data_IF_049295650083
#
_entry.id   IF_049295650083
#
_cell.length_a   1.000
_cell.length_b   1.000
_cell.length_c   1.000
_cell.angle_alpha   90.00
_cell.angle_beta   90.00
_cell.angle_gamma   90.00
#
_symmetry.space_group_name_H-M   'P 1'
#
loop_
_entity.id
_entity.type
_entity.pdbx_description
1 polymer ?
#
# COMPACT_ATOMS: atom_id res chain seq x y z
N UNK A 1 -4.53 -22.70 -0.43
CA UNK A 1 -5.12 -21.91 0.86
C UNK A 1 -4.49 -22.70 1.90
N UNK A 2 -3.87 -21.74 2.83
CA UNK A 2 -3.42 -22.59 4.06
C UNK A 2 -3.42 -20.94 5.29
N UNK A 3 -4.71 -20.78 6.26
CA UNK A 3 -4.16 -20.09 7.15
C UNK A 3 -3.87 -20.70 8.40
N UNK A 4 -3.31 -20.46 8.97
CA UNK A 4 -2.56 -20.97 10.57
C UNK A 4 -3.49 -20.14 11.49
N UNK A 5 -3.99 -21.07 11.94
CA UNK A 5 -5.32 -20.70 13.39
C UNK A 5 -4.33 -21.29 14.23
N UNK A 6 -3.97 -19.81 15.35
CA UNK A 6 -2.88 -19.74 16.45
C UNK A 6 -4.22 -19.07 17.62
N UNK A 7 -5.03 -19.80 18.49
CA UNK A 7 -6.06 -19.30 19.88
C UNK A 7 -4.88 -18.93 20.32
N UNK A 8 -5.94 -17.79 21.32
CA UNK A 8 -4.95 -16.93 22.44
C UNK A 8 -5.94 -16.63 22.84
N UNK A 9 -7.18 -18.01 23.77
CA UNK A 9 -7.89 -16.81 24.38
C UNK A 9 -7.20 -16.27 25.53
N UNK A 10 -7.81 -14.82 25.82
CA UNK A 10 -7.56 -14.09 27.23
C UNK A 10 -9.22 -12.86 27.03
N UNK A 11 -10.34 -13.53 27.54
CA UNK A 11 -10.98 -12.38 28.12
C UNK A 11 -10.75 -12.00 29.23
N UNK A 12 -10.51 -10.86 28.68
CA UNK A 12 -10.71 -9.48 29.88
C UNK A 12 -11.67 -7.89 29.80
N UNK A 13 -12.78 -8.19 29.74
CA UNK A 13 -13.66 -6.96 29.63
C UNK A 13 -13.02 -5.47 30.43
N UNK A 14 -12.39 -4.75 29.04
CA UNK A 14 -12.23 -3.52 29.87
C UNK A 14 -12.31 -2.45 28.83
N UNK A 15 -13.58 -1.62 28.31
CA UNK A 15 -14.16 -0.08 28.41
C UNK A 15 -13.72 0.17 26.25
N UNK A 16 -14.32 0.36 25.96
CA UNK A 16 -14.76 0.90 25.02
C UNK A 16 -13.79 2.32 24.74
N UNK A 17 -12.77 2.01 24.28
CA UNK A 17 -11.50 3.25 23.90
C UNK A 17 -10.19 2.92 23.33
N UNK A 18 -10.85 1.86 22.32
CA UNK A 18 -10.17 1.18 21.24
C UNK A 18 -10.03 1.48 19.95
N UNK A 19 -10.58 2.83 19.36
CA UNK A 19 -10.72 2.92 17.85
C UNK A 19 -9.62 2.93 17.19
N UNK A 20 -8.72 3.73 17.14
CA UNK A 20 -7.51 3.84 16.37
C UNK A 20 -6.15 3.94 16.95
N UNK A 21 -5.55 3.30 17.48
CA UNK A 21 -4.22 2.87 17.90
C UNK A 21 -3.28 3.33 16.74
N UNK A 22 -3.14 2.73 15.76
CA UNK A 22 -2.41 2.78 14.63
C UNK A 22 -3.02 3.34 13.42
N UNK A 23 -3.45 4.40 13.51
CA UNK A 23 -4.05 5.30 12.31
C UNK A 23 -5.02 4.89 11.33
N UNK A 24 -5.30 3.54 12.04
CA UNK A 24 -6.11 2.44 10.95
C UNK A 24 -7.49 3.06 10.72
N UNK A 25 -7.55 4.63 10.16
CA UNK A 25 -8.95 5.14 10.15
C UNK A 25 -9.92 4.91 8.91
N UNK A 26 -11.00 3.85 9.08
CA UNK A 26 -12.20 3.47 8.06
C UNK A 26 -12.27 4.48 6.96
N UNK A 27 -12.17 5.60 7.36
CA UNK A 27 -12.12 7.07 6.44
C UNK A 27 -11.05 7.50 6.17
N UNK A 28 -10.13 6.77 6.18
CA UNK A 28 -8.49 7.54 5.53
C UNK A 28 -8.37 8.45 4.36
N UNK A 29 -8.99 7.41 3.41
CA UNK A 29 -9.50 8.05 2.10
C UNK A 29 -10.35 9.20 1.88
N UNK A 30 -11.31 9.53 2.86
CA UNK A 30 -12.51 10.54 2.88
C UNK A 30 -12.27 11.56 3.37
N UNK A 31 -11.42 11.68 3.66
CA UNK A 31 -10.49 13.14 4.17
C UNK A 31 -9.81 13.50 3.10
N UNK A 32 -9.71 12.52 2.14
CA UNK A 32 -8.72 13.27 0.74
C UNK A 32 -8.93 13.26 -0.27
N UNK A 33 -10.04 13.73 -0.63
CA UNK A 33 -10.84 13.46 -1.81
C UNK A 33 -9.92 14.05 -3.30
N UNK A 34 -8.86 14.73 -2.86
CA UNK A 34 -7.81 15.36 -4.23
C UNK A 34 -6.21 14.17 -3.70
N UNK A 35 -6.56 13.68 -3.64
CA UNK A 35 -5.22 12.63 -3.50
C UNK A 35 -4.26 12.81 -4.70
N UNK A 36 -3.99 14.12 -4.77
CA UNK A 36 -2.31 14.18 -5.63
C UNK A 36 -1.49 13.21 -5.63
N UNK A 37 -1.34 12.46 -4.59
CA UNK A 37 0.16 11.73 -4.54
C UNK A 37 0.64 10.55 -5.54
N UNK A 38 0.01 10.19 -6.29
CA UNK A 38 0.06 9.38 -7.70
C UNK A 38 0.25 10.25 -9.06
N UNK A 39 -0.16 11.45 -9.23
CA UNK A 39 0.43 12.05 -10.07
C UNK A 39 1.52 12.75 -9.77
N UNK A 40 1.96 13.18 -8.32
CA UNK A 40 3.42 13.62 -7.99
C UNK A 40 4.56 12.37 -7.83
N UNK A 41 4.06 11.56 -7.56
CA UNK A 41 4.90 10.03 -7.43
C UNK A 41 5.21 9.94 -9.32
N UNK A 42 4.47 10.16 -10.03
CA UNK A 42 4.95 9.66 -11.54
C UNK A 42 5.40 11.05 -12.50
N UNK A 43 5.48 12.29 -11.45
CA UNK A 43 6.63 13.36 -12.18
C UNK A 43 8.08 13.32 -11.32
N UNK A 44 7.96 12.87 -10.07
CA UNK A 44 9.07 12.20 -9.65
C UNK A 44 9.69 11.27 -10.39
N UNK A 45 9.07 9.78 -10.65
CA UNK A 45 9.62 8.94 -10.89
C UNK A 45 10.20 9.34 -12.42
N UNK A 46 9.41 9.95 -13.36
CA UNK A 46 9.88 10.23 -14.58
C UNK A 46 11.20 11.10 -14.57
N UNK A 47 11.73 12.35 -13.91
CA UNK A 47 12.50 12.84 -13.42
C UNK A 47 13.76 12.00 -12.90
N UNK A 48 13.33 11.08 -12.36
CA UNK A 48 14.64 10.44 -11.98
C UNK A 48 14.76 8.82 -12.54
N UNK A 49 13.89 8.43 -13.16
CA UNK A 49 14.27 7.24 -14.01
C UNK A 49 15.35 7.07 -14.60
N UNK A 50 16.20 7.93 -15.53
CA UNK A 50 17.30 7.84 -15.89
C UNK A 50 18.75 7.36 -14.95
N UNK A 51 18.21 7.94 -13.69
CA UNK A 51 19.22 7.29 -12.74
C UNK A 51 19.04 6.50 -11.40
N UNK A 52 18.08 5.69 -12.01
CA UNK A 52 17.27 4.72 -10.95
C UNK A 52 18.70 3.24 -11.73
N UNK A 53 19.29 3.11 -11.01
CA UNK A 53 20.17 1.73 -11.31
C UNK A 53 19.36 1.00 -11.16
N UNK A 54 17.98 0.34 -12.18
CA UNK A 54 16.84 -0.49 -12.44
C UNK A 54 17.47 -1.30 -13.55
N UNK A 55 18.00 -2.72 -12.99
CA UNK A 55 17.62 -3.56 -14.19
C UNK A 55 16.85 -3.66 -15.94
N UNK A 56 17.47 -3.83 -16.75
CA UNK A 56 16.39 -3.45 -17.84
C UNK A 56 15.65 -4.45 -18.06
N UNK A 57 15.54 -5.87 -17.43
CA UNK A 57 15.06 -7.28 -17.38
C UNK A 57 14.18 -7.52 -15.91
N UNK A 58 13.23 -8.39 -16.71
CA UNK A 58 12.52 -8.72 -15.02
C UNK A 58 11.65 -8.06 -14.56
N UNK A 59 10.88 -8.63 -13.00
CA UNK A 59 9.94 -7.77 -12.88
C UNK A 59 9.90 -6.91 -11.63
N UNK A 60 9.29 -5.49 -11.22
CA UNK A 60 8.93 -4.51 -10.91
C UNK A 60 8.28 -4.89 -9.46
N UNK A 61 8.90 -4.83 -7.95
CA UNK A 61 8.20 -5.61 -7.15
C UNK A 61 7.84 -4.32 -5.92
N UNK A 62 6.59 -3.67 -5.96
CA UNK A 62 6.55 -2.70 -4.88
C UNK A 62 5.85 -3.32 -3.84
N UNK A 63 6.49 -2.79 -2.58
CA UNK A 63 6.10 -3.11 -1.32
C UNK A 63 5.09 -2.00 -0.75
N UNK A 64 4.11 -1.90 -0.15
CA UNK A 64 3.15 -0.95 0.52
C UNK A 64 3.18 -1.23 1.68
N UNK A 65 3.37 -0.47 2.73
CA UNK A 65 3.60 -1.07 4.18
C UNK A 65 2.49 -0.09 4.62
N UNK A 66 1.23 -0.41 5.73
CA UNK A 66 0.06 0.70 6.04
C UNK A 66 -0.94 0.61 5.08
N UNK A 67 -0.82 -0.21 4.01
CA UNK A 67 -1.78 0.10 2.77
C UNK A 67 -3.50 0.34 2.83
N UNK A 68 -3.46 -0.20 4.37
CA UNK A 68 -4.97 0.06 4.33
C UNK A 68 -5.97 -0.51 3.70
N UNK A 69 -7.54 -0.29 3.22
CA UNK A 69 -7.90 -0.57 2.07
C UNK A 69 -6.87 -0.30 0.76
N UNK A 70 -5.87 -0.21 0.59
CA UNK A 70 -5.35 -0.69 -0.47
C UNK A 70 -5.60 0.45 -1.85
N UNK A 71 -6.59 1.59 -1.59
CA UNK A 71 -6.66 2.41 -2.74
C UNK A 71 -5.57 2.81 -3.46
N UNK A 72 -4.91 3.74 -2.44
CA UNK A 72 -3.44 4.49 -2.65
C UNK A 72 -2.25 3.37 -4.03
N UNK A 73 -2.32 2.19 -3.21
CA UNK A 73 -1.29 1.14 -3.48
C UNK A 73 -1.95 1.06 -5.30
N UNK A 74 -3.13 0.71 -5.19
CA UNK A 74 -3.73 0.96 -6.78
C UNK A 74 -3.57 1.76 -8.02
N UNK A 75 -3.89 3.16 -7.05
CA UNK A 75 -3.47 4.11 -8.14
C UNK A 75 -1.78 4.24 -8.28
N UNK A 76 -0.53 3.91 -7.20
CA UNK A 76 0.28 4.19 -7.30
C UNK A 76 1.07 2.63 -8.70
N UNK A 77 0.40 1.67 -8.08
CA UNK A 77 0.55 0.29 -9.01
C UNK A 77 0.18 0.85 -10.49
N UNK A 78 -0.95 1.69 -10.94
CA UNK A 78 -0.81 1.75 -12.27
C UNK A 78 0.01 3.07 -12.67
N UNK A 79 0.45 3.77 -12.30
CA UNK A 79 1.61 4.78 -12.23
C UNK A 79 2.98 4.28 -12.80
N UNK A 80 3.13 3.53 -11.89
CA UNK A 80 4.50 2.87 -12.14
C UNK A 80 4.25 1.65 -13.42
N UNK A 81 3.06 0.71 -13.67
CA UNK A 81 3.22 0.25 -15.05
C UNK A 81 2.72 1.50 -16.11
N UNK A 82 2.57 2.55 -15.78
CA UNK A 82 2.71 3.29 -16.89
C UNK A 82 4.24 3.79 -17.61
N UNK A 83 4.85 4.08 -16.43
CA UNK A 83 6.01 4.63 -16.63
C UNK A 83 7.08 3.35 -17.37
N UNK A 84 7.03 2.24 -16.53
CA UNK A 84 7.53 0.85 -16.74
C UNK A 84 7.05 -0.03 -17.50
N UNK A 85 5.73 0.74 -18.66
CA UNK A 85 5.32 -0.35 -19.58
C UNK A 85 6.05 -1.27 -20.43
N UNK A 86 7.15 -1.52 -20.19
CA UNK A 86 8.20 -2.54 -20.87
C UNK A 86 8.43 -3.92 -20.09
N UNK A 87 7.71 -4.12 -19.09
CA UNK A 87 7.87 -4.45 -17.45
C UNK A 87 7.03 -5.01 -17.00
N UNK A 88 6.58 -6.49 -16.38
CA UNK A 88 5.71 -6.96 -15.26
C UNK A 88 5.92 -6.14 -14.14
N UNK A 89 4.63 -5.89 -13.39
CA UNK A 89 4.86 -4.78 -12.08
C UNK A 89 4.01 -5.72 -11.00
N UNK A 90 4.25 -5.72 -10.26
CA UNK A 90 3.81 -6.89 -8.82
C UNK A 90 3.65 -5.37 -7.67
N UNK A 91 2.63 -6.09 -6.60
CA UNK A 91 1.99 -5.35 -5.87
C UNK A 91 2.11 -6.16 -4.83
N UNK A 92 2.35 -5.86 -3.57
CA UNK A 92 2.40 -6.52 -2.55
C UNK A 92 1.92 -5.46 -1.35
N UNK A 93 0.82 -5.57 -0.58
CA UNK A 93 0.37 -4.71 0.29
C UNK A 93 0.46 -5.35 1.83
N UNK A 94 0.77 -4.80 2.76
CA UNK A 94 0.93 -5.18 4.30
C UNK A 94 0.06 -4.22 5.15
N UNK A 95 -0.68 -5.05 5.54
CA UNK A 95 -1.44 -3.78 6.87
C UNK A 95 -1.47 -4.56 8.15
N UNK A 96 -1.01 -3.71 9.37
CA UNK A 96 -1.48 -4.52 10.57
C UNK A 96 -2.70 -4.83 11.24
N UNK A 97 -4.11 -4.02 10.44
CA UNK A 97 -5.34 -4.36 10.26
C UNK A 97 -5.62 -5.19 9.23
N UNK A 98 -6.24 -6.59 9.74
CA UNK A 98 -6.98 -7.44 9.25
C UNK A 98 -7.87 -7.38 8.05
N UNK A 99 -8.37 -5.88 8.04
CA UNK A 99 -9.86 -5.52 7.70
C UNK A 99 -11.02 -6.02 8.15
#
# INVERSE_FOLDING_TARGET
VFTFQTMCEHQSNRRKRDEVQHGSYHQYYEFRPQDSRPEHLKKCLLGCRSQLNISPTGTIHLLDVGCNRGLLSNSVLAVVREIFCDRPVSLLGVDIDPG
#
